data_IF_442660723156
#
_entry.id   IF_442660723156
#
_cell.length_a   1.000
_cell.length_b   1.000
_cell.length_c   1.000
_cell.angle_alpha   90.00
_cell.angle_beta   90.00
_cell.angle_gamma   90.00
#
_symmetry.space_group_name_H-M   'P 1'
#
loop_
_entity.id
_entity.type
_entity.pdbx_description
1 polymer ?
#
# COMPACT_ATOMS: atom_id res chain seq x y z
N UNK A 1 26.92 -7.80 12.27
CA UNK A 1 26.35 -7.10 12.73
C UNK A 1 24.65 -6.96 12.14
N UNK A 2 24.79 -7.02 10.54
CA UNK A 2 23.44 -6.85 10.70
C UNK A 2 22.57 -8.37 10.69
N UNK A 3 22.87 -9.23 11.08
CA UNK A 3 22.17 -10.35 11.58
C UNK A 3 21.76 -10.45 12.99
N UNK A 4 21.58 -9.69 13.79
CA UNK A 4 20.62 -9.38 14.46
C UNK A 4 19.14 -9.16 14.26
N UNK A 5 17.98 -9.70 14.80
CA UNK A 5 16.30 -8.92 14.21
C UNK A 5 16.31 -7.79 14.53
N UNK A 6 16.74 -7.01 15.35
CA UNK A 6 16.66 -5.83 16.04
C UNK A 6 17.39 -4.43 15.21
N UNK A 7 18.35 -4.77 14.85
CA UNK A 7 19.37 -3.92 13.36
C UNK A 7 18.16 -4.03 12.43
N UNK A 8 18.07 -5.16 12.28
CA UNK A 8 17.02 -5.21 11.06
C UNK A 8 15.93 -4.29 11.08
N UNK A 9 15.04 -5.07 11.97
CA UNK A 9 13.77 -4.17 12.33
C UNK A 9 13.94 -2.68 12.36
N UNK A 10 14.80 -2.24 12.84
CA UNK A 10 15.26 -0.56 13.07
C UNK A 10 15.50 -0.41 11.68
N UNK A 11 16.47 -0.74 11.34
CA UNK A 11 16.83 -0.13 10.05
C UNK A 11 15.59 0.04 8.68
N UNK A 12 14.75 -0.81 8.64
CA UNK A 12 13.74 -1.74 7.98
C UNK A 12 12.50 -0.21 8.44
N UNK A 13 12.21 -0.23 9.73
CA UNK A 13 11.19 0.79 10.15
C UNK A 13 11.75 2.11 9.55
N UNK A 14 13.00 2.77 9.91
CA UNK A 14 13.60 3.90 9.52
C UNK A 14 13.10 4.46 8.14
N UNK A 15 13.78 3.43 7.22
CA UNK A 15 13.25 3.41 5.76
C UNK A 15 11.66 3.40 5.63
N UNK A 16 11.09 2.71 6.10
CA UNK A 16 9.97 2.74 5.91
C UNK A 16 9.15 4.08 6.40
N UNK A 17 9.24 4.80 7.31
CA UNK A 17 8.62 5.75 8.27
C UNK A 17 9.08 6.97 7.47
N UNK A 18 10.52 7.08 6.80
CA UNK A 18 10.83 8.22 5.71
C UNK A 18 10.29 8.38 4.28
N UNK A 19 9.59 7.73 3.99
CA UNK A 19 8.84 7.34 2.83
C UNK A 19 7.47 7.22 3.33
N UNK A 20 6.81 6.91 4.12
CA UNK A 20 5.43 7.29 4.57
C UNK A 20 5.44 8.52 5.47
N UNK A 21 6.02 9.33 5.72
CA UNK A 21 5.75 10.26 6.47
C UNK A 21 5.36 11.25 5.57
N UNK A 22 6.67 11.94 3.97
CA UNK A 22 6.26 12.86 3.34
C UNK A 22 5.07 12.33 2.92
N UNK A 23 4.92 10.79 1.61
CA UNK A 23 3.38 10.79 1.01
C UNK A 23 2.45 10.52 1.92
N UNK A 24 2.19 10.50 3.18
CA UNK A 24 0.94 10.80 4.33
C UNK A 24 0.93 11.95 4.12
N UNK A 25 1.74 12.92 4.00
CA UNK A 25 1.41 14.82 4.29
C UNK A 25 0.44 14.99 2.90
N UNK A 26 0.97 14.64 1.48
CA UNK A 26 0.61 14.66 0.35
C UNK A 26 -0.45 13.66 0.45
N UNK A 27 -1.16 12.96 0.59
CA UNK A 27 -2.36 12.48 0.49
C UNK A 27 -3.21 12.79 1.11
N UNK A 28 -2.91 13.55 2.52
CA UNK A 28 -3.92 14.50 3.61
C UNK A 28 -4.72 15.79 2.71
N UNK A 29 -3.02 16.51 1.97
CA UNK A 29 -3.50 17.78 1.53
C UNK A 29 -4.46 17.49 0.03
N UNK A 30 -4.22 16.52 -0.44
CA UNK A 30 -5.03 16.14 -1.59
C UNK A 30 -6.51 15.47 -1.27
N UNK A 31 -7.15 15.24 0.45
CA UNK A 31 -8.00 14.80 0.60
C UNK A 31 -8.33 13.51 0.01
N UNK A 32 -7.49 13.19 0.27
CA UNK A 32 -7.21 11.10 0.01
C UNK A 32 -6.76 10.00 1.36
N UNK A 33 -7.77 10.84 2.54
CA UNK A 33 -7.14 10.17 3.68
C UNK A 33 -6.96 8.97 3.74
N UNK A 34 -8.14 8.44 3.03
CA UNK A 34 -8.91 6.84 3.59
C UNK A 34 -8.03 5.66 2.01
N UNK A 35 -7.14 6.59 1.38
CA UNK A 35 -6.25 5.82 0.58
C UNK A 35 -5.40 4.85 1.13
N UNK A 36 -4.62 5.38 2.37
CA UNK A 36 -3.90 4.58 3.23
C UNK A 36 -5.12 3.54 3.42
N UNK A 37 -5.93 3.31 4.19
CA UNK A 37 -7.14 2.11 4.48
C UNK A 37 -7.11 1.28 3.25
N UNK A 38 -7.38 1.72 2.15
CA UNK A 38 -7.64 1.20 0.79
C UNK A 38 -6.80 0.34 0.31
N UNK A 39 -5.30 0.82 0.42
CA UNK A 39 -4.11 -0.02 -0.23
C UNK A 39 -4.25 -0.88 1.18
N UNK A 40 -3.89 -1.03 2.27
CA UNK A 40 -3.42 -1.83 3.64
C UNK A 40 -4.85 -3.09 2.94
N UNK A 41 -6.20 -2.87 2.81
CA UNK A 41 -7.35 -4.22 2.81
C UNK A 41 -6.93 -4.49 1.43
N UNK A 42 -6.46 -3.63 0.32
CA UNK A 42 -6.40 -3.99 -0.74
C UNK A 42 -5.29 -5.22 -0.77
N UNK A 43 -3.99 -5.01 -0.02
CA UNK A 43 -2.68 -6.12 0.22
C UNK A 43 -3.44 -7.44 0.72
N UNK A 44 -4.47 -7.38 1.33
CA UNK A 44 -4.71 -8.34 2.40
C UNK A 44 -5.50 -9.43 1.09
N UNK A 45 -6.63 -8.92 0.38
CA UNK A 45 -6.63 -9.62 -0.92
C UNK A 45 -5.57 -10.02 -1.45
N UNK A 46 -4.47 -8.99 -1.85
CA UNK A 46 -3.13 -9.67 -2.61
C UNK A 46 -2.50 -10.98 -1.33
N UNK A 47 -2.58 -10.71 -0.24
CA UNK A 47 -2.05 -12.23 0.33
C UNK A 47 -3.01 -13.21 -0.03
N UNK A 48 -4.28 -13.27 0.42
CA UNK A 48 -5.45 -14.19 0.19
C UNK A 48 -5.16 -14.82 -1.35
N UNK A 49 -5.09 -13.83 -2.25
CA UNK A 49 -4.81 -14.42 -3.71
C UNK A 49 -3.53 -15.70 -4.11
N UNK A 50 -2.54 -14.58 -3.31
CA UNK A 50 -1.12 -14.89 -3.53
C UNK A 50 -1.34 -16.42 -3.17
N UNK A 51 -1.78 -16.77 -1.75
CA UNK A 51 -2.10 -17.97 -0.96
C UNK A 51 -2.59 -19.41 -2.18
N UNK A 52 -4.02 -18.85 -2.49
CA UNK A 52 -4.46 -19.54 -3.42
C UNK A 52 -4.03 -20.18 -4.72
N UNK A 53 -3.32 -18.88 -5.28
CA UNK A 53 -2.32 -19.21 -7.19
C UNK A 53 -1.37 -20.09 -6.59
N UNK A 54 0.01 -20.17 -5.30
CA UNK A 54 0.91 -20.51 -4.71
C UNK A 54 1.87 -19.71 -5.63
N UNK A 55 1.48 -18.10 -5.57
CA UNK A 55 2.46 -17.63 -5.84
C UNK A 55 3.09 -16.70 -5.19
N UNK A 56 4.18 -15.84 -5.37
CA UNK A 56 5.00 -14.83 -4.46
C UNK A 56 4.27 -13.70 -3.97
N UNK A 57 4.09 -13.69 -2.62
CA UNK A 57 3.29 -13.01 -1.70
C UNK A 57 3.77 -11.71 -1.87
N UNK A 58 4.75 -11.18 -2.05
CA UNK A 58 5.06 -9.56 -2.15
C UNK A 58 5.00 -8.98 -3.72
N UNK A 59 5.08 -10.00 -4.44
CA UNK A 59 4.58 -9.68 -5.76
C UNK A 59 3.06 -9.20 -6.75
N UNK A 60 2.14 -10.34 -5.92
CA UNK A 60 1.00 -10.28 -6.09
C UNK A 60 0.67 -9.51 -5.14
N UNK A 61 0.88 -8.79 -3.91
CA UNK A 61 0.03 -8.20 -3.05
C UNK A 61 0.55 -6.49 -3.72
N UNK A 62 1.70 -6.53 -4.44
CA UNK A 62 2.09 -5.38 -5.10
C UNK A 62 1.39 -5.02 -6.59
N UNK A 63 1.40 -6.25 -7.31
CA UNK A 63 0.15 -6.25 -8.50
C UNK A 63 -1.07 -5.88 -8.43
N UNK A 64 -1.59 -6.31 -7.57
CA UNK A 64 -3.10 -6.67 -6.57
C UNK A 64 -3.62 -4.95 -6.38
N UNK A 65 -2.52 -4.53 -5.46
CA UNK A 65 -2.61 -2.73 -4.86
C UNK A 65 -2.70 -1.70 -5.94
N UNK A 66 -1.86 -1.94 -7.00
CA UNK A 66 -1.41 -1.27 -8.37
C UNK A 66 -2.80 -1.83 -9.43
N UNK A 67 -3.29 -2.41 -9.28
CA UNK A 67 -4.81 -2.83 -9.59
C UNK A 67 -6.05 -1.99 -8.91
N UNK A 68 -6.18 -2.12 -7.73
CA UNK A 68 -7.14 -1.45 -6.92
C UNK A 68 -7.13 -0.41 -7.22
N UNK A 69 -5.15 0.72 -7.31
CA UNK A 69 -5.20 1.98 -7.33
C UNK A 69 -5.50 2.54 -8.63
N UNK A 70 -5.06 2.20 -9.88
CA UNK A 70 -5.81 2.18 -11.44
C UNK A 70 -6.96 1.87 -11.09
N UNK A 71 -7.69 1.08 -10.45
CA UNK A 71 -9.34 1.19 -10.87
C UNK A 71 -9.92 2.01 -9.77
N UNK A 72 -9.68 2.32 -9.20
CA UNK A 72 -9.55 3.61 -8.21
C UNK A 72 -9.60 5.37 -9.30
N UNK A 73 -8.59 5.41 -10.05
CA UNK A 73 -8.40 6.47 -11.04
C UNK A 73 -9.52 5.94 -12.29
N UNK A 74 -9.56 4.89 -12.52
CA UNK A 74 -10.89 4.72 -13.49
C UNK A 74 -11.98 5.42 -13.28
N UNK A 75 -12.87 4.87 -11.68
CA UNK A 75 -13.70 5.11 -11.24
C UNK A 75 -13.74 6.73 -10.50
N UNK A 76 -12.77 7.30 -10.26
CA UNK A 76 -12.64 9.11 -10.45
C UNK A 76 -13.10 9.88 -11.54
N UNK A 77 -12.83 8.87 -12.29
CA UNK A 77 -12.99 9.99 -13.81
C UNK A 77 -14.68 9.82 -14.20
N UNK A 78 -15.10 8.51 -14.14
CA UNK A 78 -16.62 8.06 -14.18
C UNK A 78 -17.44 8.25 -12.96
N UNK A 79 -17.00 8.42 -12.36
CA UNK A 79 -18.12 8.21 -10.97
C UNK A 79 -18.64 9.89 -10.50
N UNK A 80 -19.96 10.24 -10.63
CA UNK A 80 -20.58 11.02 -9.98
C UNK A 80 -20.52 10.83 -8.03
N UNK A 81 -20.08 10.10 -7.83
CA UNK A 81 -19.43 9.62 -5.91
C UNK A 81 -18.29 10.87 -5.49
N UNK A 82 -18.58 11.19 -4.07
CA UNK A 82 -16.85 11.44 -3.75
C UNK A 82 -16.34 10.89 -3.38
N UNK A 83 -15.28 11.27 -3.59
CA UNK A 83 -13.42 10.46 -3.27
C UNK A 83 -13.56 9.83 -2.47
N UNK A 84 -13.81 10.15 -1.59
CA UNK A 84 -13.83 9.50 -0.09
C UNK A 84 -15.07 8.14 -0.02
N UNK A 85 -15.99 8.69 -1.23
CA UNK A 85 -17.23 7.37 -0.68
C UNK A 85 -16.35 6.00 -2.08
N UNK A 86 -15.71 6.57 -2.92
CA UNK A 86 -15.23 5.48 -3.89
C UNK A 86 -14.02 4.90 -3.00
N UNK A 87 -13.33 5.46 -2.24
CA UNK A 87 -12.33 5.06 -1.57
C UNK A 87 -12.88 3.90 0.07
N UNK A 88 -13.95 4.38 0.60
CA UNK A 88 -14.67 3.52 1.61
C UNK A 88 -15.37 2.30 0.29
N UNK A 89 -15.63 2.46 -0.29
CA UNK A 89 -16.67 1.35 -1.12
C UNK A 89 -15.32 0.08 -1.26
N UNK A 90 -14.31 1.20 -2.30
CA UNK A 90 -13.12 -0.28 -2.84
C UNK A 90 -12.18 -1.21 -1.58
N UNK A 91 -12.26 -0.27 -0.23
CA UNK A 91 -11.94 -0.49 0.95
C UNK A 91 -11.90 -1.83 1.32
N UNK A 92 -13.52 -1.75 1.44
CA UNK A 92 -14.55 -2.50 2.10
C UNK A 92 -14.88 -4.03 1.16
N UNK A 93 -15.38 -3.51 -0.35
CA UNK A 93 -15.25 -4.64 -0.57
C UNK A 93 -14.27 -5.77 -1.31
N UNK A 94 -12.90 -4.54 -1.44
CA UNK A 94 -11.42 -5.25 -1.44
C UNK A 94 -11.52 -6.63 -0.25
N UNK A 95 -11.35 -6.40 0.72
CA UNK A 95 -11.70 -6.86 2.46
C UNK A 95 -12.91 -7.91 2.22
N UNK A 96 -13.65 -7.88 1.72
CA UNK A 96 -14.98 -8.40 1.78
C UNK A 96 -14.71 -9.27 0.85
N UNK A 97 -14.45 -9.47 -0.47
CA UNK A 97 -13.22 -10.26 -1.66
C UNK A 97 -12.26 -11.70 -1.55
N UNK A 98 -11.23 -10.33 -0.51
CA UNK A 98 -10.12 -11.22 0.18
C UNK A 98 -10.65 -12.47 1.20
N UNK A 99 -11.52 -11.73 2.60
CA UNK A 99 -12.03 -12.83 3.15
C UNK A 99 -13.04 -13.92 2.45
N UNK A 100 -13.84 -13.74 1.44
CA UNK A 100 -14.62 -14.78 0.82
C UNK A 100 -13.44 -15.72 0.03
N UNK A 101 -12.45 -15.32 -0.16
CA UNK A 101 -11.11 -16.12 -0.55
C UNK A 101 -10.57 -17.17 -0.19
N UNK A 102 -10.40 -16.32 1.46
CA UNK A 102 -9.67 -16.94 2.65
C UNK A 102 -10.66 -17.78 3.18
N UNK A 103 -11.96 -18.14 3.04
CA UNK A 103 -13.00 -18.56 3.64
C UNK A 103 -12.94 -20.44 3.04
N UNK A 104 -12.27 -19.64 1.24
CA UNK A 104 -12.41 -21.26 0.84
C UNK A 104 -11.67 -22.04 0.93
N UNK A 105 -10.42 -22.02 1.63
CA UNK A 105 -9.02 -22.14 1.83
C UNK A 105 -9.36 -22.58 3.47
N UNK A 106 -9.69 -23.74 3.68
CA UNK A 106 -9.79 -24.45 4.92
C UNK A 106 -8.49 -25.29 5.65
N UNK A 107 -7.62 -25.33 4.63
CA UNK A 107 -6.47 -25.74 4.97
C UNK A 107 -4.95 -24.88 5.53
N UNK A 108 -5.34 -23.76 5.24
CA UNK A 108 -4.29 -22.79 5.89
C UNK A 108 -5.29 -21.69 7.05
N UNK A 109 -4.49 -21.94 8.35
CA UNK A 109 -4.90 -21.07 9.44
C UNK A 109 -3.64 -19.68 9.13
N UNK A 110 -4.80 -18.81 8.14
CA UNK A 110 -4.19 -17.62 8.42
C UNK A 110 -4.27 -16.28 9.26
N UNK A 111 -2.85 -16.18 10.17
CA UNK A 111 -2.81 -15.09 11.15
C UNK A 111 -3.52 -13.50 10.58
N UNK A 112 -4.76 -12.99 10.20
CA UNK A 112 -5.21 -11.66 9.78
C UNK A 112 -4.80 -10.60 9.89
N UNK A 113 -4.31 -10.58 11.56
CA UNK A 113 -3.48 -9.78 12.39
C UNK A 113 -2.06 -9.33 11.81
N UNK A 114 -1.44 -10.69 12.28
CA UNK A 114 -0.16 -10.62 11.76
C UNK A 114 0.14 -10.24 10.05
N UNK A 115 -0.75 -10.35 8.98
CA UNK A 115 -0.73 -9.72 7.99
C UNK A 115 -0.71 -8.07 7.75
N UNK A 116 -2.11 -7.82 8.47
CA UNK A 116 -2.15 -6.51 8.38
C UNK A 116 -1.65 -5.28 9.42
N UNK A 117 -1.10 -5.73 10.73
CA UNK A 117 -0.02 -5.16 11.04
C UNK A 117 0.91 -5.61 10.97
N UNK A 118 1.27 -6.70 10.25
CA UNK A 118 3.19 -7.21 9.73
C UNK A 118 3.77 -7.37 11.10
N UNK A 119 4.58 -7.96 11.01
CA UNK A 119 5.77 -8.55 12.09
C UNK A 119 7.33 -7.94 11.33
N UNK A 120 7.74 -6.74 12.04
CA UNK A 120 8.93 -5.89 11.66
C UNK A 120 10.02 -6.33 12.06
N UNK A 121 10.28 -7.82 13.09
CA UNK A 121 11.21 -8.45 13.77
C UNK A 121 11.88 -9.41 12.06
N UNK A 122 10.45 -10.05 11.78
CA UNK A 122 10.96 -10.62 10.19
C UNK A 122 11.67 -10.14 9.24
N UNK A 123 11.82 -8.63 9.18
CA UNK A 123 12.37 -8.81 8.15
C UNK A 123 13.75 -9.05 7.83
N UNK A 124 13.84 -9.66 6.59
CA UNK A 124 15.44 -10.29 5.73
C UNK A 124 15.95 -8.96 5.36
N UNK A 125 17.30 -9.37 5.09
CA UNK A 125 18.33 -8.58 4.25
C UNK A 125 17.64 -8.13 2.64
N UNK A 126 17.05 -9.30 1.93
CA UNK A 126 16.37 -9.00 1.07
C UNK A 126 15.58 -7.62 0.96
N UNK A 127 14.47 -7.79 1.89
CA UNK A 127 13.49 -6.73 2.62
C UNK A 127 13.99 -5.18 2.60
N UNK A 128 15.16 -5.41 3.26
CA UNK A 128 15.64 -3.87 3.14
C UNK A 128 16.32 -3.69 2.25
N UNK A 129 16.66 -3.83 1.37
CA UNK A 129 17.28 -3.70 -0.01
C UNK A 129 15.92 -3.59 -0.47
N UNK A 130 15.26 -4.28 -0.84
CA UNK A 130 13.45 -3.68 -1.59
C UNK A 130 13.11 -2.31 -0.87
N UNK A 131 12.78 -2.29 0.47
CA UNK A 131 12.21 -0.95 1.15
C UNK A 131 13.13 -0.07 0.79
N UNK A 132 14.52 0.27 1.04
CA UNK A 132 15.49 1.20 0.22
C UNK A 132 15.69 1.34 -0.80
N UNK A 133 15.56 0.67 -1.28
CA UNK A 133 15.81 0.88 -3.01
C UNK A 133 14.71 1.27 -3.78
N UNK A 134 13.18 0.76 -3.51
CA UNK A 134 11.78 1.09 -3.89
C UNK A 134 11.90 2.72 -3.18
N UNK A 135 12.13 2.91 -2.07
CA UNK A 135 11.89 3.71 -0.82
C UNK A 135 12.88 5.10 -1.47
N UNK A 136 13.95 5.14 -2.07
CA UNK A 136 14.49 5.91 -2.88
C UNK A 136 14.07 6.26 -3.94
N UNK A 137 13.52 5.03 -4.60
CA UNK A 137 12.79 5.64 -6.53
C UNK A 137 11.75 6.93 -5.97
N UNK A 138 10.68 6.01 -4.61
CA UNK A 138 10.00 7.14 -4.32
C UNK A 138 9.91 8.37 -3.94
N UNK A 139 11.13 8.53 -3.05
CA UNK A 139 11.55 9.76 -2.72
C UNK A 139 12.17 10.79 -3.72
N UNK A 140 12.80 9.61 -4.81
CA UNK A 140 13.41 10.49 -5.64
C UNK A 140 11.64 11.04 -6.95
N UNK A 141 11.08 10.12 -7.09
CA UNK A 141 9.91 10.50 -7.81
C UNK A 141 8.91 12.03 -7.27
N UNK A 142 9.05 11.57 -5.84
CA UNK A 142 8.40 12.88 -4.94
C UNK A 142 8.90 14.37 -5.33
N UNK A 143 10.24 14.16 -5.55
CA UNK A 143 11.25 15.05 -5.28
C UNK A 143 10.75 16.19 -6.85
N UNK A 144 11.07 14.90 -7.59
CA UNK A 144 10.94 15.33 -9.28
C UNK A 144 9.82 16.27 -9.34
N UNK A 145 8.63 15.31 -8.69
CA UNK A 145 7.10 15.86 -8.97
C UNK A 145 6.99 17.64 -7.72
N UNK A 146 7.50 17.51 -6.97
CA UNK A 146 7.65 18.41 -5.89
C UNK A 146 6.39 19.48 -6.88
N UNK A 147 7.30 20.83 -7.52
CA UNK A 147 6.82 21.32 -8.34
C UNK A 147 5.12 21.21 -8.80
N UNK A 148 5.42 20.38 -9.45
CA UNK A 148 3.94 19.86 -10.18
C UNK A 148 2.78 19.65 -9.44
N UNK A 149 3.29 19.10 -8.20
CA UNK A 149 2.26 18.80 -7.21
C UNK A 149 1.82 20.08 -6.66
N UNK A 150 2.75 20.65 -6.22
CA UNK A 150 2.62 21.81 -5.38
C UNK A 150 1.23 22.82 -6.46
N UNK A 151 1.98 23.07 -7.43
CA UNK A 151 0.97 23.74 -8.44
C UNK A 151 -0.30 23.53 -8.46
N UNK A 152 -0.48 22.29 -8.69
CA UNK A 152 -1.70 20.84 -8.87
C UNK A 152 -2.58 21.49 -7.77
N UNK A 153 -1.80 21.73 -6.10
CA UNK A 153 -2.46 21.85 -4.76
C UNK A 153 -3.34 23.15 -4.77
N UNK A 154 -2.85 24.24 -5.31
CA UNK A 154 -2.36 25.88 -5.46
C UNK A 154 -3.87 26.46 -6.62
N UNK A 155 -3.61 25.89 -7.09
CA UNK A 155 -4.75 26.63 -8.04
C UNK A 155 -4.95 24.81 -9.28
N UNK A 156 -6.22 24.34 -9.77
CA UNK A 156 -6.73 23.63 -10.77
C UNK A 156 -6.43 23.90 -12.25
N UNK A 157 -6.37 25.30 -12.04
CA UNK A 157 -6.67 26.19 -13.27
C UNK A 157 -5.06 26.13 -14.31
N UNK A 158 -4.32 25.95 -13.11
CA UNK A 158 -2.95 26.13 -14.20
C UNK A 158 -2.40 24.90 -14.30
N UNK A 159 -2.72 23.33 -13.97
CA UNK A 159 -2.00 22.30 -14.04
C UNK A 159 -2.16 21.47 -15.04
#
# INVERSE_FOLDING_TARGET
>A
MLDDFFIRAVIGGVGVALIAGPLGCFIIWRRLAYFGDTLSHSALLGVALALLLELNITATVFIISVGVAMLLLLLKQQARLSSDALLGLLAHATLAVGLVVLAFMTWVRVDLMGFLFGDILAINRTDIIVIWGGGLAVLVALILMWKTLFAATVSYEIA
#
